data_IF_452630989679
#
_entry.id   IF_452630989679
#
_cell.length_a   1.000
_cell.length_b   1.000
_cell.length_c   1.000
_cell.angle_alpha   90.00
_cell.angle_beta   90.00
_cell.angle_gamma   90.00
#
_symmetry.space_group_name_H-M   'P 1'
#
loop_
_entity.id
_entity.type
_entity.pdbx_description
1 polymer ?
#
# COMPACT_ATOMS: atom_id res chain seq x y z
N UNK A 1 -9.93 -4.21 13.76
CA UNK A 1 -9.08 -5.30 13.45
C UNK A 1 -7.55 -5.19 13.69
N UNK A 2 -6.91 -5.98 14.52
CA UNK A 2 -5.11 -5.38 14.44
C UNK A 2 -4.43 -6.28 13.75
N UNK A 3 -3.79 -5.57 12.66
CA UNK A 3 -3.26 -6.17 11.59
C UNK A 3 -1.79 -6.54 12.34
N UNK A 4 -1.54 -7.83 12.26
CA UNK A 4 0.24 -8.00 12.60
C UNK A 4 0.95 -7.43 11.92
N UNK A 5 1.85 -7.16 12.40
CA UNK A 5 3.64 -6.69 12.16
C UNK A 5 4.08 -6.73 11.02
N UNK A 6 3.83 -8.04 10.93
CA UNK A 6 4.53 -9.03 9.62
C UNK A 6 3.11 -8.61 8.53
N UNK A 7 1.82 -8.75 9.04
CA UNK A 7 0.83 -8.29 7.56
C UNK A 7 1.26 -6.81 7.18
N UNK A 8 1.42 -6.05 7.90
CA UNK A 8 1.59 -4.54 8.10
C UNK A 8 2.76 -4.33 6.87
N UNK A 9 3.21 -5.08 7.39
CA UNK A 9 5.09 -4.80 6.63
C UNK A 9 4.62 -5.79 5.06
N UNK A 10 4.01 -7.07 5.01
CA UNK A 10 3.68 -7.34 3.46
C UNK A 10 2.94 -6.47 3.04
N UNK A 11 1.98 -5.67 3.25
CA UNK A 11 1.05 -5.09 2.44
C UNK A 11 1.32 -3.64 2.27
N UNK A 12 2.65 -2.85 2.71
CA UNK A 12 3.45 -2.21 1.83
C UNK A 12 4.32 -2.40 1.16
N UNK A 13 4.86 -3.72 1.51
CA UNK A 13 5.84 -3.95 0.38
C UNK A 13 5.56 -4.87 -0.63
N UNK A 14 4.58 -5.29 -0.61
CA UNK A 14 3.48 -6.28 -1.80
C UNK A 14 3.10 -4.92 -2.46
N UNK A 15 2.84 -3.82 -2.15
CA UNK A 15 2.20 -2.65 -3.05
C UNK A 15 2.91 -2.08 -3.78
N UNK A 16 4.35 -1.68 -3.26
CA UNK A 16 4.98 -1.30 -3.80
C UNK A 16 6.34 -2.53 -5.19
N UNK A 17 5.96 -3.51 -4.41
CA UNK A 17 6.77 -4.52 -5.58
C UNK A 17 5.70 -4.82 -6.71
N UNK A 18 3.97 -4.26 -6.58
CA UNK A 18 3.37 -4.55 -7.59
C UNK A 18 3.17 -3.49 -8.64
N UNK A 19 3.69 -2.34 -8.34
CA UNK A 19 4.16 -0.88 -8.57
C UNK A 19 4.74 -1.11 -10.12
N UNK A 20 3.81 -0.58 -11.06
CA UNK A 20 4.49 -0.53 -12.74
C UNK A 20 4.38 0.43 -12.59
N UNK A 21 5.73 1.09 -13.36
CA UNK A 21 6.21 2.03 -13.99
C UNK A 21 5.87 2.10 -15.32
N UNK A 22 4.21 3.03 -15.73
CA UNK A 22 3.83 3.48 -16.90
C UNK A 22 3.60 4.27 -17.52
N UNK A 23 4.70 4.78 -18.47
CA UNK A 23 4.77 6.07 -19.26
C UNK A 23 5.21 7.15 -17.62
N UNK A 24 6.04 6.83 -16.93
CA UNK A 24 6.70 8.16 -16.06
C UNK A 24 6.09 7.65 -14.66
N UNK A 25 4.71 7.31 -14.64
CA UNK A 25 4.01 7.29 -13.57
C UNK A 25 3.01 5.66 -13.37
N UNK A 26 3.96 5.30 -11.56
CA UNK A 26 3.73 4.62 -10.72
C UNK A 26 2.48 4.30 -10.92
N UNK A 27 2.13 3.10 -11.31
CA UNK A 27 0.71 2.95 -11.29
C UNK A 27 0.56 1.76 -9.91
N UNK A 28 -0.01 1.49 -9.23
CA UNK A 28 -0.63 0.53 -8.25
C UNK A 28 -1.78 -0.47 -8.17
N UNK A 29 -1.46 -1.54 -8.21
CA UNK A 29 -3.51 -2.10 -8.28
C UNK A 29 -2.72 -2.97 -6.87
N UNK A 30 -4.07 -1.37 -6.35
CA UNK A 30 -4.72 -2.58 -4.49
C UNK A 30 -5.25 -4.01 -4.94
N UNK A 31 -6.09 -4.43 -5.93
CA UNK A 31 -6.57 -5.77 -6.33
C UNK A 31 -5.63 -6.43 -6.43
N UNK A 32 -4.52 -6.45 -7.33
CA UNK A 32 -3.25 -7.38 -7.51
C UNK A 32 -2.47 -8.01 -5.46
N UNK A 33 -2.26 -6.66 -4.97
CA UNK A 33 -1.57 -6.94 -3.85
C UNK A 33 -2.60 -7.13 -2.95
N UNK A 34 -3.86 -7.43 -3.28
CA UNK A 34 -4.98 -8.05 -2.01
C UNK A 34 -4.50 -9.60 -2.44
N UNK A 35 -4.66 -10.16 -3.73
CA UNK A 35 -5.03 -11.53 -4.00
C UNK A 35 -3.37 -11.93 -3.63
N UNK A 36 -2.54 -11.55 -3.57
CA UNK A 36 -0.80 -11.67 -2.90
C UNK A 36 -1.17 -11.81 -1.31
N UNK A 37 -2.10 -10.97 -1.38
CA UNK A 37 -1.78 -11.03 0.77
C UNK A 37 -3.21 -11.97 0.81
N UNK A 38 -3.76 -12.69 0.23
CA UNK A 38 -5.01 -13.27 0.43
C UNK A 38 -3.98 -15.09 0.23
N UNK A 39 -3.14 -14.86 -1.06
CA UNK A 39 -2.54 -16.45 -1.02
C UNK A 39 -1.58 -16.52 0.41
N UNK A 40 -0.53 -15.15 0.98
CA UNK A 40 0.09 -15.54 1.76
C UNK A 40 -0.29 -15.73 3.18
N UNK A 41 -1.32 -15.07 3.36
CA UNK A 41 -2.23 -15.44 4.62
C UNK A 41 -4.09 -15.51 4.88
N UNK A 42 -3.52 -17.04 4.12
CA UNK A 42 -5.32 -17.56 4.23
C UNK A 42 -6.28 -17.56 5.20
N UNK A 43 -5.69 -17.56 6.27
CA UNK A 43 -6.83 -17.71 7.38
C UNK A 43 -6.86 -15.96 7.93
N UNK A 44 -6.13 -14.96 7.29
CA UNK A 44 -6.54 -13.71 7.71
C UNK A 44 -8.30 -13.28 6.88
N UNK A 45 -8.76 -13.65 7.82
CA UNK A 45 -10.55 -12.73 7.61
C UNK A 45 -10.28 -11.24 7.47
N UNK A 46 -10.14 -11.22 6.17
CA UNK A 46 -10.39 -9.34 5.83
C UNK A 46 -10.73 -9.30 4.62
N UNK A 47 -12.01 -8.19 4.58
CA UNK A 47 -12.53 -7.88 3.94
C UNK A 47 -11.80 -6.78 2.86
N UNK A 48 -12.03 -6.84 1.80
CA UNK A 48 -11.41 -6.01 0.92
C UNK A 48 -11.68 -4.59 1.00
N UNK A 49 -12.48 -3.93 1.72
CA UNK A 49 -12.60 -2.87 2.31
C UNK A 49 -11.65 -2.27 3.46
N UNK A 50 -11.94 -3.56 4.67
CA UNK A 50 -10.87 -3.35 5.20
C UNK A 50 -9.03 -3.32 5.08
N UNK A 51 -9.26 -4.03 4.18
CA UNK A 51 -7.67 -3.85 3.46
C UNK A 51 -7.32 -2.64 2.93
N UNK A 52 -8.10 -2.28 1.97
CA UNK A 52 -7.76 -0.86 1.39
C UNK A 52 -7.92 0.52 2.39
N UNK A 53 -8.45 0.35 3.60
CA UNK A 53 -8.33 1.45 3.99
C UNK A 53 -7.02 1.37 4.89
N UNK A 54 -6.66 0.39 5.61
CA UNK A 54 -5.33 -0.11 6.17
C UNK A 54 -4.07 0.12 5.05
N UNK A 55 -4.14 0.04 3.61
CA UNK A 55 -3.40 0.21 3.04
C UNK A 55 -3.04 1.45 2.91
N UNK A 56 -4.17 2.69 2.98
CA UNK A 56 -4.52 3.62 2.34
C UNK A 56 -3.62 4.73 3.75
N UNK A 57 -4.09 3.96 4.65
CA UNK A 57 -3.30 4.60 5.95
C UNK A 57 -1.90 4.47 6.12
N UNK A 58 -1.38 3.41 5.63
CA UNK A 58 -0.09 3.06 5.94
C UNK A 58 0.52 3.35 4.85
N UNK A 59 0.00 3.91 3.69
CA UNK A 59 0.71 4.90 2.18
C UNK A 59 0.75 6.52 3.45
N UNK A 60 -0.33 6.78 3.74
CA UNK A 60 -0.60 8.26 4.52
C UNK A 60 0.45 8.33 5.20
N UNK A 61 0.76 7.26 6.34
CA UNK A 61 1.61 7.59 7.03
C UNK A 61 3.46 7.63 6.85
N UNK A 62 3.58 6.80 5.51
CA UNK A 62 4.40 6.80 5.00
C UNK A 62 5.06 8.15 4.18
N UNK A 63 4.47 8.63 3.51
CA UNK A 63 4.47 9.57 3.00
C UNK A 63 4.24 11.14 3.66
N UNK A 64 3.54 11.20 4.88
CA UNK A 64 3.86 11.77 6.19
C UNK A 64 5.16 11.66 6.28
N UNK A 65 5.62 10.83 6.89
CA UNK A 65 6.93 10.41 7.76
C UNK A 65 7.96 11.06 6.51
N UNK A 66 7.73 10.28 5.42
CA UNK A 66 8.98 11.43 4.31
C UNK A 66 8.96 12.39 3.82
N UNK A 67 7.66 12.89 4.04
CA UNK A 67 7.62 14.29 3.68
C UNK A 67 7.99 15.06 4.80
N UNK A 68 8.48 14.64 6.16
CA UNK A 68 9.04 15.35 7.18
C UNK A 68 10.81 15.18 6.76
N UNK A 69 11.05 14.45 5.87
CA UNK A 69 12.46 13.75 5.93
C UNK A 69 13.32 14.88 4.19
N UNK A 70 11.81 14.48 3.43
CA UNK A 70 12.73 15.63 2.20
C UNK A 70 11.25 15.72 1.02
N UNK A 71 11.53 17.16 0.58
CA UNK A 71 10.75 17.31 -0.99
C UNK A 71 10.37 16.07 -1.64
N UNK A 72 9.44 15.26 -1.89
CA UNK A 72 9.62 14.05 -2.73
C UNK A 72 8.50 15.04 -3.63
N UNK A 73 8.68 15.38 -5.08
CA UNK A 73 8.08 15.58 -6.09
C UNK A 73 6.53 15.03 -6.81
N UNK A 74 6.54 13.99 -6.11
CA UNK A 74 5.92 12.85 -6.36
C UNK A 74 4.61 12.47 -6.31
N UNK A 75 4.01 13.38 -5.74
CA UNK A 75 2.40 13.55 -5.20
C UNK A 75 2.18 14.03 -6.76
N UNK A 76 1.06 13.68 -7.54
CA UNK A 76 0.04 14.58 -8.42
C UNK A 76 -0.78 15.65 -7.47
N UNK A 77 -0.28 16.53 -7.10
CA UNK A 77 -1.13 18.03 -7.17
C UNK A 77 -2.61 17.66 -8.03
N UNK A 78 -3.34 17.71 -7.26
CA UNK A 78 -4.63 17.77 -7.95
C UNK A 78 -5.11 19.53 -7.88
N UNK A 79 -5.86 19.86 -9.47
CA UNK A 79 -5.75 21.27 -9.79
C UNK A 79 -7.17 21.37 -9.67
#
# INVERSE_FOLDING_TARGET
MVFTQEQKIFIVESYFRNGHLVVGVCQYSIQSCFVEFRQQFPDAVLTHNTFQRNLTYSIQLFCKIRSVDKKCSGCPKKK
#
